data_IF_872475990756
#
_entry.id   IF_872475990756
#
_cell.length_a   1.000
_cell.length_b   1.000
_cell.length_c   1.000
_cell.angle_alpha   90.00
_cell.angle_beta   90.00
_cell.angle_gamma   90.00
#
_symmetry.space_group_name_H-M   'P 1'
#
loop_
_entity.id
_entity.type
_entity.pdbx_description
1 polymer ?
#
# COMPACT_ATOMS: atom_id res chain seq x y z
N UNK A 1 -10.27 11.80 -1.65
CA UNK A 1 -9.72 11.39 -3.09
C UNK A 1 -8.02 10.51 -2.15
N UNK A 2 -7.94 9.63 -3.26
CA UNK A 2 -6.86 8.71 -3.29
C UNK A 2 -5.54 9.50 -3.27
N UNK A 3 -4.41 9.08 -2.80
CA UNK A 3 -3.13 9.43 -2.67
C UNK A 3 -2.62 9.63 -4.25
N UNK A 4 -2.81 8.18 -5.21
CA UNK A 4 -2.56 8.55 -6.95
C UNK A 4 -3.50 9.82 -7.67
N UNK A 5 -4.69 10.09 -7.35
CA UNK A 5 -5.81 11.16 -7.93
C UNK A 5 -4.89 12.71 -7.48
N UNK A 6 -4.45 12.54 -6.15
CA UNK A 6 -3.73 13.65 -5.43
C UNK A 6 -2.13 14.07 -5.62
N UNK A 7 -1.43 13.12 -6.15
CA UNK A 7 -0.62 13.14 -7.07
C UNK A 7 -0.38 13.65 -8.32
N UNK A 8 -1.42 13.56 -9.14
CA UNK A 8 -1.05 14.27 -10.49
C UNK A 8 -0.99 15.59 -10.73
N UNK A 9 -1.38 16.71 -9.45
CA UNK A 9 -1.11 17.89 -9.78
C UNK A 9 0.24 18.02 -8.56
N UNK A 10 0.80 17.28 -7.92
CA UNK A 10 2.33 17.80 -7.06
C UNK A 10 3.49 17.79 -8.09
N UNK A 11 4.19 18.23 -7.57
CA UNK A 11 5.31 18.38 -8.19
C UNK A 11 6.01 16.94 -7.16
N UNK A 12 7.24 16.72 -8.06
CA UNK A 12 7.66 15.05 -7.68
C UNK A 12 8.41 14.89 -6.37
N UNK A 13 8.91 16.03 -5.66
CA UNK A 13 9.32 15.94 -4.29
C UNK A 13 8.05 16.21 -3.48
N UNK A 14 6.72 16.62 -3.98
CA UNK A 14 5.58 17.05 -2.77
C UNK A 14 4.30 15.43 -2.50
N UNK A 15 4.79 14.54 -3.72
CA UNK A 15 4.36 13.15 -4.42
C UNK A 15 4.50 12.33 -3.03
N UNK A 16 3.18 11.58 -2.62
CA UNK A 16 3.30 10.86 -1.17
C UNK A 16 3.02 9.23 -2.02
N UNK A 17 3.84 8.38 -1.45
CA UNK A 17 4.12 6.76 -1.48
C UNK A 17 2.46 6.66 -1.77
N UNK A 18 2.28 5.63 -2.67
CA UNK A 18 0.52 5.41 -2.78
C UNK A 18 0.33 3.32 -2.30
N UNK A 19 1.32 2.62 -2.36
CA UNK A 19 1.21 1.60 -2.18
C UNK A 19 1.32 1.63 -0.58
N UNK A 20 0.35 1.19 0.20
CA UNK A 20 0.89 0.54 1.51
C UNK A 20 0.74 -1.06 2.10
N UNK A 21 1.72 -1.29 2.63
CA UNK A 21 1.93 -2.83 3.32
C UNK A 21 1.53 -2.29 4.74
N UNK A 22 0.25 -3.51 5.44
CA UNK A 22 0.34 -3.49 6.36
C UNK A 22 -0.08 -4.77 7.40
N UNK A 23 1.13 -4.68 8.50
CA UNK A 23 1.29 -5.90 9.28
C UNK A 23 0.95 -5.66 11.13
N UNK A 24 0.28 -5.96 11.57
CA UNK A 24 -0.35 -6.10 12.85
C UNK A 24 -0.56 -5.09 13.45
N UNK A 25 -0.66 -4.11 12.75
CA UNK A 25 -1.47 -2.24 13.59
C UNK A 25 -0.21 -1.33 12.55
N UNK A 26 0.78 -1.79 11.71
CA UNK A 26 1.29 -1.42 11.55
C UNK A 26 1.21 -0.84 9.80
N UNK A 27 1.40 0.24 9.37
CA UNK A 27 0.83 1.01 8.20
C UNK A 27 2.34 1.55 7.61
N UNK A 28 3.28 0.59 6.27
CA UNK A 28 4.55 1.21 5.58
C UNK A 28 4.12 1.46 4.42
N UNK A 29 4.73 2.46 3.77
CA UNK A 29 4.45 3.22 2.68
C UNK A 29 5.82 3.15 1.47
N UNK A 30 5.31 2.87 0.26
CA UNK A 30 6.41 2.25 -0.39
C UNK A 30 5.84 3.13 -2.01
N UNK A 31 7.10 3.16 -2.90
CA UNK A 31 6.45 3.60 -4.62
C UNK A 31 6.56 2.45 -5.17
N UNK A 32 6.87 1.10 -4.83
CA UNK A 32 7.26 -0.22 -5.23
C UNK A 32 7.86 -0.97 -4.23
N UNK A 33 7.02 -2.27 -4.76
CA UNK A 33 7.17 -3.22 -3.70
C UNK A 33 7.23 -4.98 -4.78
N UNK A 34 7.70 -5.41 -3.61
CA UNK A 34 8.19 -6.87 -4.36
C UNK A 34 7.69 -7.54 -3.08
N UNK A 35 6.88 -8.93 -3.91
CA UNK A 35 6.56 -9.62 -2.48
C UNK A 35 7.40 -11.05 -3.12
N UNK A 36 8.26 -11.79 -2.42
CA UNK A 36 9.04 -12.78 -2.33
C UNK A 36 8.61 -14.04 -2.31
N UNK A 37 7.37 -14.65 -2.72
CA UNK A 37 6.96 -15.22 -2.70
C UNK A 37 5.68 -15.69 -2.72
N UNK A 38 4.64 -16.42 -2.70
CA UNK A 38 3.13 -16.30 -2.82
C UNK A 38 2.40 -15.48 -2.69
N UNK A 39 1.80 -14.96 -3.31
CA UNK A 39 0.35 -14.45 -2.59
C UNK A 39 -1.35 -14.36 -3.27
N UNK A 40 -2.14 -13.76 -3.04
CA UNK A 40 -3.56 -13.87 -2.92
C UNK A 40 -3.77 -12.65 -3.42
N UNK A 41 -4.79 -12.38 -4.45
CA UNK A 41 -5.32 -11.50 -4.63
C UNK A 41 -7.13 -11.55 -4.41
N UNK A 42 -7.48 -11.05 -4.01
CA UNK A 42 -9.09 -11.16 -2.75
C UNK A 42 -9.35 -9.64 -3.06
N UNK A 43 -10.66 -10.06 -3.76
CA UNK A 43 -11.97 -8.91 -4.12
C UNK A 43 -13.20 -9.29 -3.11
N UNK A 44 -13.52 -8.30 -2.28
CA UNK A 44 -14.36 -8.59 -1.13
C UNK A 44 -15.65 -7.14 -1.08
N UNK A 45 -16.28 -6.78 -2.48
CA UNK A 45 -17.37 -5.55 -2.28
C UNK A 45 -17.93 -5.29 -0.89
N UNK A 46 -18.17 -6.37 -0.76
CA UNK A 46 -19.37 -6.47 0.44
C UNK A 46 -19.14 -6.11 2.24
N UNK A 47 -18.03 -6.75 2.28
CA UNK A 47 -16.94 -6.79 3.02
C UNK A 47 -15.94 -5.87 3.36
N UNK A 48 -15.99 -4.85 2.61
CA UNK A 48 -14.19 -4.34 2.86
C UNK A 48 -13.25 -4.85 3.78
N UNK A 49 -11.95 -4.36 4.24
CA UNK A 49 -11.00 -4.14 5.12
C UNK A 49 -11.60 -2.66 6.03
N UNK A 50 -11.16 -2.84 7.22
CA UNK A 50 -11.59 -1.36 7.60
C UNK A 50 -10.90 -0.37 7.47
N UNK A 51 -9.69 0.02 6.20
CA UNK A 51 -9.67 1.27 5.58
C UNK A 51 -10.22 1.03 4.02
N UNK A 52 -11.11 0.55 4.21
CA UNK A 52 -12.08 0.70 2.82
C UNK A 52 -11.92 0.14 1.72
N UNK A 53 -10.43 -0.88 1.63
CA UNK A 53 -10.36 -1.43 0.52
C UNK A 53 -11.11 -2.80 0.15
N UNK A 54 -11.64 -2.87 -1.25
CA UNK A 54 -12.50 -3.52 -1.80
C UNK A 54 -11.65 -4.67 -2.49
N UNK A 55 -10.55 -4.38 -2.90
CA UNK A 55 -9.08 -5.35 -3.83
C UNK A 55 -8.04 -5.00 -2.80
N UNK A 56 -7.29 -6.16 -2.47
CA UNK A 56 -6.21 -5.91 -2.10
C UNK A 56 -5.33 -7.59 -2.46
N UNK A 57 -4.13 -7.32 -1.99
CA UNK A 57 -3.00 -8.56 -2.07
C UNK A 57 -2.46 -8.88 -1.16
N UNK A 58 -2.66 -10.05 -0.43
CA UNK A 58 -2.20 -10.90 0.92
C UNK A 58 -1.13 -11.52 0.18
N UNK A 59 -0.35 -12.16 1.40
CA UNK A 59 1.16 -12.84 1.49
C UNK A 59 0.94 -13.08 2.91
N UNK A 60 1.65 -14.16 3.26
CA UNK A 60 2.90 -14.26 4.32
C UNK A 60 4.21 -14.81 4.13
N UNK A 61 4.39 -14.08 3.15
CA UNK A 61 5.44 -14.19 2.02
C UNK A 61 6.51 -12.63 2.52
N UNK A 62 7.77 -12.47 2.44
CA UNK A 62 8.31 -11.33 2.69
C UNK A 62 7.79 -10.39 1.60
N UNK A 63 8.12 -9.02 2.04
CA UNK A 63 8.11 -7.95 1.44
C UNK A 63 9.27 -7.17 1.32
N UNK A 64 9.97 -6.77 -0.25
CA UNK A 64 11.19 -5.72 -0.23
C UNK A 64 10.40 -4.58 -0.43
N UNK A 65 10.96 -3.64 0.35
CA UNK A 65 10.64 -2.00 -0.33
C UNK A 65 11.65 -1.15 -1.26
N UNK A 66 11.46 -1.61 -3.07
CA UNK A 66 12.05 -1.24 -3.30
C UNK A 66 12.09 0.55 -3.47
N UNK A 67 13.62 1.35 -2.75
CA UNK A 67 13.56 2.37 -2.65
C UNK A 67 13.11 3.20 -1.42
N UNK A 68 13.34 2.44 -0.34
CA UNK A 68 12.65 2.44 0.85
C UNK A 68 11.40 2.75 1.03
N UNK A 69 10.58 2.70 2.82
CA UNK A 69 9.50 2.63 3.47
C UNK A 69 9.29 3.69 4.23
N UNK A 70 8.39 4.31 4.50
CA UNK A 70 7.87 5.45 4.88
C UNK A 70 6.91 4.61 5.75
N UNK A 71 6.98 5.06 7.32
CA UNK A 71 5.66 5.00 8.32
C UNK A 71 4.70 5.93 7.59
N UNK A 72 3.22 5.65 8.05
CA UNK A 72 2.34 6.20 8.28
C UNK A 72 2.48 7.21 9.08
N UNK A 73 2.48 8.36 8.16
CA UNK A 73 2.57 9.50 9.16
C UNK A 73 1.35 9.58 9.84
N UNK A 74 1.59 9.68 11.34
CA UNK A 74 0.59 10.55 12.79
C UNK A 74 -0.26 11.80 11.93
#
# INVERSE_FOLDING_TARGET
RNRIGSNKTKRPQERQPVISVKRSGNNLYGNQVEILGPCRIVYQPDNPLDCGARLWIETFSDIHFIGGSFPATA
#
